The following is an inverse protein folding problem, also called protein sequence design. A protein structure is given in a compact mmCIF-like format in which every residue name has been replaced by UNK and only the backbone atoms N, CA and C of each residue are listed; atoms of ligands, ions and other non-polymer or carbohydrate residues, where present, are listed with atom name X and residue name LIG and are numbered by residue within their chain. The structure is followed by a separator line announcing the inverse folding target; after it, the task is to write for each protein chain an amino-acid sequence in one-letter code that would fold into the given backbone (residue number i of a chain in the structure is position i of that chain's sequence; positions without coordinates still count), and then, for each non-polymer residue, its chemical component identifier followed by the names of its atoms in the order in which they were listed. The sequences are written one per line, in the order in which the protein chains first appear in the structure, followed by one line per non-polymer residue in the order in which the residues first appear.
data_IF_461339059062
#
_entry.id   IF_461339059062
#
_cell.length_a   1.000
_cell.length_b   1.000
_cell.length_c   1.000
_cell.angle_alpha   90.00
_cell.angle_beta   90.00
_cell.angle_gamma   90.00
#
_symmetry.space_group_name_H-M   'P 1'
#
loop_
_entity.id
_entity.type
_entity.pdbx_description
1 polymer ?
#
# COMPACT_ATOMS: atom_id res chain seq x y z
N UNK A 1 7.39 10.71 44.32
CA UNK A 1 6.65 10.75 45.86
C UNK A 1 5.49 12.16 45.64
N UNK A 2 4.93 12.45 47.31
CA UNK A 2 4.37 13.90 47.06
C UNK A 2 3.19 13.88 46.47
N UNK A 3 1.99 14.29 46.92
CA UNK A 3 1.09 14.19 48.33
C UNK A 3 -0.57 14.23 48.20
N UNK A 4 -1.38 13.99 48.97
CA UNK A 4 -2.38 14.92 49.13
C UNK A 4 -2.41 15.80 49.01
N UNK A 5 -3.99 16.63 48.72
CA UNK A 5 -5.10 16.73 49.55
C UNK A 5 -6.57 16.86 49.41
N UNK A 6 -7.64 16.51 50.16
CA UNK A 6 -9.01 16.30 50.21
C UNK A 6 -9.53 17.38 51.49
N UNK A 7 -10.60 18.20 51.40
CA UNK A 7 -11.80 18.01 52.12
C UNK A 7 -12.08 19.81 52.54
N UNK A 8 -12.25 20.38 53.30
CA UNK A 8 -14.00 21.14 52.76
C UNK A 8 -14.22 22.48 53.47
N UNK A 9 -15.12 23.04 52.69
CA UNK A 9 -15.85 24.23 53.30
C UNK A 9 -17.02 24.60 52.29
N UNK A 10 -18.21 24.74 52.39
CA UNK A 10 -19.26 25.90 52.30
C UNK A 10 -20.08 25.89 53.24
N UNK A 11 -20.40 27.27 53.95
CA UNK A 11 -21.26 27.07 55.08
C UNK A 11 -22.47 28.31 54.34
N UNK A 12 -23.20 28.63 55.06
CA UNK A 12 -24.46 29.86 55.46
C UNK A 12 -25.69 29.82 54.60
N UNK A 13 -26.48 29.35 55.10
CA UNK A 13 -27.38 30.28 55.22
C UNK A 13 -28.45 31.66 54.26
N UNK A 14 -29.54 31.55 54.01
CA UNK A 14 -30.06 32.91 53.37
C UNK A 14 -31.38 32.60 53.05
N UNK A 15 -32.21 32.95 54.55
CA UNK A 15 -33.82 33.08 54.76
C UNK A 15 -34.76 33.52 53.12
N UNK A 16 -36.00 33.03 53.59
CA UNK A 16 -36.96 33.24 53.03
C UNK A 16 -37.65 34.21 52.75
N UNK A 17 -39.35 35.04 52.15
CA UNK A 17 -40.23 34.97 52.99
C UNK A 17 -41.71 34.15 51.97
N UNK A 18 -42.95 33.67 52.75
CA UNK A 18 -43.72 33.01 52.15
C UNK A 18 -44.95 34.02 52.44
N UNK A 19 -45.64 34.76 50.88
CA UNK A 19 -47.05 34.35 50.72
C UNK A 19 -47.40 33.23 50.84
N UNK A 20 -48.61 32.51 51.02
CA UNK A 20 -49.57 31.70 50.70
C UNK A 20 -51.32 32.41 50.32
N UNK A 21 -52.57 31.78 49.58
CA UNK A 21 -52.62 30.96 50.81
C UNK A 21 -54.06 29.75 50.20
N UNK A 22 -54.35 28.84 50.95
CA UNK A 22 -55.30 28.00 51.13
C UNK A 22 -55.98 27.18 49.69
N UNK A 23 -56.27 25.96 49.97
CA UNK A 23 -57.34 25.41 50.55
C UNK A 23 -57.11 24.09 51.40
N UNK A 24 -58.14 23.45 52.10
CA UNK A 24 -57.80 22.18 53.07
C UNK A 24 -58.46 21.05 52.38
N UNK A 25 -58.39 19.49 52.58
CA UNK A 25 -59.11 18.73 52.75
C UNK A 25 -58.69 17.22 52.83
N UNK A 26 -57.40 16.51 53.45
CA UNK A 26 -57.31 15.48 53.59
C UNK A 26 -57.61 14.07 52.90
N UNK A 27 -57.01 13.06 53.70
CA UNK A 27 -57.05 11.78 53.53
C UNK A 27 -56.54 10.71 52.10
N UNK A 28 -55.51 10.18 52.58
CA UNK A 28 -54.63 8.99 52.52
C UNK A 28 -55.25 7.78 51.51
N UNK A 29 -53.91 7.08 51.67
CA UNK A 29 -53.66 5.97 50.13
C UNK A 29 -55.23 5.81 49.62
N UNK A 30 -54.07 5.22 47.91
CA UNK A 30 -54.09 3.75 47.81
C UNK A 30 -52.59 3.60 46.93
N UNK A 31 -52.68 2.18 46.61
CA UNK A 31 -50.79 1.55 45.88
C UNK A 31 -51.30 1.26 44.76
N UNK A 32 -50.19 1.90 44.15
CA UNK A 32 -49.60 1.14 42.47
C UNK A 32 -48.06 1.71 42.16
N UNK A 33 -47.21 0.74 42.15
CA UNK A 33 -45.59 1.35 42.02
C UNK A 33 -46.01 2.07 40.75
N UNK A 34 -44.79 2.87 40.63
CA UNK A 34 -44.39 3.82 38.89
C UNK A 34 -43.15 3.41 38.44
N UNK A 35 -43.51 2.32 37.49
CA UNK A 35 -42.74 1.84 37.04
C UNK A 35 -40.68 2.17 36.23
N UNK A 36 -39.92 1.58 37.00
CA UNK A 36 -38.69 1.51 35.86
C UNK A 36 -39.00 1.82 34.43
N UNK A 37 -38.81 2.97 34.24
CA UNK A 37 -38.85 3.18 32.47
C UNK A 37 -37.39 4.23 32.31
N UNK A 38 -36.39 3.97 32.67
CA UNK A 38 -35.13 4.56 32.08
C UNK A 38 -33.94 3.60 32.34
N UNK A 39 -34.03 2.09 32.48
CA UNK A 39 -32.28 1.71 32.75
C UNK A 39 -31.98 0.91 31.79
N UNK A 40 -33.06 0.58 30.70
CA UNK A 40 -32.55 -0.51 29.89
C UNK A 40 -32.44 0.48 28.62
N UNK A 41 -33.10 1.65 27.77
CA UNK A 41 -33.20 2.02 26.89
C UNK A 41 -31.90 2.63 27.08
N UNK A 42 -30.99 2.85 27.59
CA UNK A 42 -29.39 3.46 27.51
C UNK A 42 -28.15 2.49 27.69
N UNK A 43 -28.73 0.97 27.87
CA UNK A 43 -27.62 0.03 27.41
C UNK A 43 -27.92 -0.98 26.06
N UNK A 44 -29.35 -0.71 25.98
CA UNK A 44 -29.52 -1.39 24.60
C UNK A 44 -28.80 -0.35 23.37
N UNK A 45 -29.01 0.75 23.72
CA UNK A 45 -28.55 1.87 21.98
C UNK A 45 -27.39 1.67 22.06
N UNK A 46 -26.48 1.61 23.44
CA UNK A 46 -25.30 1.48 22.81
C UNK A 46 -24.12 0.23 22.30
N UNK A 47 -24.66 -0.62 22.07
CA UNK A 47 -24.76 -1.98 21.66
C UNK A 47 -25.38 -1.59 20.13
N UNK A 48 -25.68 -0.82 19.66
CA UNK A 48 -26.18 -0.78 17.91
C UNK A 48 -25.13 0.09 17.52
N UNK A 49 -25.00 1.25 17.93
CA UNK A 49 -23.90 2.16 18.22
C UNK A 49 -22.16 1.30 17.33
N UNK A 50 -21.69 0.45 18.78
CA UNK A 50 -20.85 -0.27 18.30
C UNK A 50 -20.72 -1.04 17.45
N UNK A 51 -22.01 -1.98 17.22
CA UNK A 51 -21.79 -2.49 16.22
C UNK A 51 -21.71 -2.19 14.85
N UNK A 52 -22.48 -0.61 14.59
CA UNK A 52 -22.70 -0.13 13.27
C UNK A 52 -20.76 0.33 12.98
N UNK A 53 -20.67 0.71 13.89
CA UNK A 53 -18.55 1.42 13.87
C UNK A 53 -17.75 0.41 13.38
N UNK A 54 -18.36 -0.76 14.25
CA UNK A 54 -17.22 -2.27 13.67
C UNK A 54 -17.22 -2.73 12.51
N UNK A 55 -19.21 -2.48 12.07
CA UNK A 55 -19.04 -2.94 10.40
C UNK A 55 -18.65 -2.05 9.35
N UNK A 56 -18.83 -0.90 9.95
CA UNK A 56 -17.94 0.21 8.76
C UNK A 56 -16.72 0.43 8.92
N UNK A 57 -16.12 -0.07 10.03
CA UNK A 57 -14.19 -0.37 10.12
C UNK A 57 -14.44 -1.81 9.07
N UNK A 58 -14.86 -2.78 9.43
CA UNK A 58 -14.55 -4.05 8.70
C UNK A 58 -14.73 -3.68 7.09
N UNK A 59 -15.56 -2.63 6.82
CA UNK A 59 -16.00 -2.41 5.26
C UNK A 59 -14.92 -1.47 4.66
N UNK A 60 -14.46 -1.06 5.74
CA UNK A 60 -13.14 0.19 5.36
C UNK A 60 -11.82 -0.32 5.50
N UNK A 61 -11.56 -1.05 6.22
CA UNK A 61 -10.51 -2.37 5.99
C UNK A 61 -10.88 -3.24 4.80
N UNK A 62 -12.00 -3.69 4.44
CA UNK A 62 -11.69 -5.19 3.28
C UNK A 62 -11.87 -3.85 2.33
N UNK A 63 -12.33 -3.04 2.10
CA UNK A 63 -12.21 -1.99 0.66
C UNK A 63 -11.02 -1.31 0.86
N UNK A 64 -10.27 -0.90 1.46
CA UNK A 64 -8.82 -0.50 1.87
C UNK A 64 -8.10 -1.65 1.19
N UNK A 65 -8.10 -2.52 1.88
CA UNK A 65 -7.23 -3.77 1.17
C UNK A 65 -7.42 -4.18 0.11
N UNK A 66 -8.59 -4.32 -0.29
CA UNK A 66 -9.29 -4.59 -1.99
C UNK A 66 -8.53 -3.64 -3.22
N UNK A 67 -8.66 -2.38 -2.49
CA UNK A 67 -7.81 -1.35 -3.27
C UNK A 67 -6.56 -1.55 -3.20
N UNK A 68 -5.65 -1.52 -2.18
CA UNK A 68 -4.45 -1.80 -2.07
C UNK A 68 -3.86 -2.94 -3.10
N UNK A 69 -4.70 -4.28 -2.54
CA UNK A 69 -4.34 -5.08 -3.85
C UNK A 69 -4.79 -5.18 -4.96
N UNK A 70 -5.51 -4.38 -5.62
CA UNK A 70 -5.81 -3.59 -6.98
C UNK A 70 -4.45 -3.15 -7.37
N UNK A 71 -4.11 -2.26 -6.75
CA UNK A 71 -2.57 -1.20 -7.26
C UNK A 71 -1.69 -2.00 -7.44
N UNK A 72 -0.86 -3.00 -6.62
CA UNK A 72 0.03 -4.01 -6.54
C UNK A 72 -0.18 -4.92 -7.93
N UNK A 73 -0.76 -4.87 -8.73
CA UNK A 73 -1.20 -4.72 -10.06
C UNK A 73 -0.63 -4.93 -10.88
N UNK A 74 1.00 -4.68 -10.95
CA UNK A 74 1.89 -3.82 -12.53
C UNK A 74 2.12 -5.24 -13.12
N UNK A 75 2.18 -5.06 -14.55
CA UNK A 75 1.87 -5.92 -15.51
C UNK A 75 3.16 -6.83 -15.33
N UNK A 76 3.25 -7.46 -15.04
CA UNK A 76 4.07 -8.98 -15.36
C UNK A 76 5.02 -8.79 -16.09
N UNK A 77 6.20 -7.71 -16.48
CA UNK A 77 7.26 -7.84 -16.87
C UNK A 77 7.48 -9.53 -17.90
N UNK A 78 8.74 -8.75 -19.14
CA UNK A 78 8.55 -10.16 -19.74
C UNK A 78 9.88 -10.93 -19.07
N UNK A 79 10.42 -10.14 -17.91
CA UNK A 79 11.70 -10.35 -17.10
C UNK A 79 11.50 -10.85 -16.14
N UNK A 80 12.43 -12.10 -15.91
CA UNK A 80 12.65 -12.95 -14.23
C UNK A 80 14.06 -12.07 -13.67
N UNK A 81 13.56 -11.54 -12.61
CA UNK A 81 14.82 -11.02 -11.87
C UNK A 81 15.57 -12.31 -11.45
N UNK A 82 15.49 -13.07 -11.14
CA UNK A 82 16.21 -14.80 -10.62
C UNK A 82 17.11 -15.34 -11.47
N UNK A 83 16.01 -15.37 -12.93
CA UNK A 83 16.44 -16.32 -13.83
C UNK A 83 16.85 -15.51 -15.22
N UNK A 84 17.98 -16.49 -15.99
CA UNK A 84 17.98 -15.73 -17.12
C UNK A 84 17.22 -16.35 -18.44
N UNK A 85 16.35 -15.40 -18.92
CA UNK A 85 15.90 -16.24 -20.39
C UNK A 85 16.09 -16.03 -21.48
N UNK A 86 15.65 -16.39 -22.37
CA UNK A 86 16.50 -16.79 -23.82
C UNK A 86 15.20 -15.98 -24.02
N UNK A 87 15.52 -14.80 -25.55
CA UNK A 87 14.55 -13.98 -26.71
C UNK A 87 15.26 -14.61 -27.86
N UNK A 88 14.26 -14.51 -29.25
CA UNK A 88 14.99 -14.74 -30.16
C UNK A 88 15.31 -13.31 -30.93
N UNK A 89 16.18 -12.97 -31.50
CA UNK A 89 17.03 -12.08 -32.07
C UNK A 89 16.20 -11.97 -33.92
N UNK A 90 15.74 -11.11 -33.53
CA UNK A 90 14.85 -10.94 -34.83
C UNK A 90 15.53 -9.70 -35.66
N UNK A 91 16.37 -8.94 -35.64
CA UNK A 91 16.85 -8.20 -36.46
C UNK A 91 18.09 -7.38 -35.92
N UNK A 92 19.01 -7.64 -36.58
CA UNK A 92 20.45 -7.10 -36.38
C UNK A 92 21.19 -5.73 -37.73
N UNK A 93 20.56 -4.63 -37.02
CA UNK A 93 21.12 -3.69 -38.06
C UNK A 93 22.55 -2.74 -37.49
N UNK A 94 23.14 -2.92 -38.46
CA UNK A 94 24.31 -2.30 -38.10
C UNK A 94 24.33 -0.90 -38.45
N UNK A 95 24.93 0.08 -37.39
CA UNK A 95 24.79 1.23 -37.38
C UNK A 95 26.05 2.24 -37.63
N UNK A 96 27.19 1.32 -37.23
CA UNK A 96 28.91 1.89 -37.47
C UNK A 96 29.90 0.89 -37.51
N UNK A 97 30.76 1.05 -38.15
CA UNK A 97 32.09 0.49 -37.43
C UNK A 97 32.10 -1.28 -36.61
N UNK A 98 31.53 -0.21 -35.00
CA UNK A 98 31.89 -1.16 -34.62
C UNK A 98 30.32 -0.95 -33.41
N UNK A 99 29.31 -0.64 -33.96
CA UNK A 99 27.91 -0.30 -33.45
C UNK A 99 27.25 -1.27 -34.16
N UNK A 100 26.07 -1.98 -33.55
CA UNK A 100 24.80 -2.57 -34.51
C UNK A 100 23.90 -2.36 -33.22
N UNK A 101 22.78 -2.56 -33.63
CA UNK A 101 21.76 -2.38 -32.74
C UNK A 101 20.66 -3.99 -33.16
N UNK A 102 20.33 -4.35 -31.70
CA UNK A 102 19.32 -5.69 -31.89
C UNK A 102 18.43 -5.36 -31.75
N UNK A 103 17.50 -6.35 -32.40
CA UNK A 103 15.82 -6.32 -31.78
C UNK A 103 15.42 -7.64 -31.51
N UNK A 104 15.08 -7.90 -30.46
CA UNK A 104 14.67 -9.05 -29.98
C UNK A 104 13.27 -8.85 -29.48
N UNK A 105 12.41 -10.58 -30.44
CA UNK A 105 10.89 -10.45 -29.71
C UNK A 105 11.09 -11.04 -28.52
N UNK A 106 9.83 -10.68 -27.66
CA UNK A 106 9.26 -10.80 -26.60
C UNK A 106 8.51 -11.98 -27.02
N UNK A 107 7.77 -12.61 -25.39
CA UNK A 107 7.47 -14.50 -25.72
C UNK A 107 5.77 -13.88 -26.84
N UNK A 108 5.01 -12.50 -26.57
CA UNK A 108 4.36 -12.62 -27.34
C UNK A 108 3.80 -11.28 -27.96
N UNK A 109 3.48 -10.88 -29.48
CA UNK A 109 3.25 -9.66 -30.07
C UNK A 109 2.75 -8.50 -28.82
N UNK A 110 1.84 -8.78 -28.20
CA UNK A 110 1.40 -7.95 -27.24
C UNK A 110 2.00 -7.34 -25.83
N UNK A 111 2.63 -7.96 -25.60
CA UNK A 111 3.73 -8.42 -23.84
C UNK A 111 4.77 -6.91 -24.06
N UNK A 112 4.99 -6.28 -23.34
CA UNK A 112 5.67 -5.30 -23.09
C UNK A 112 7.15 -5.61 -22.22
N UNK A 113 8.36 -5.19 -22.69
CA UNK A 113 9.62 -5.70 -21.51
C UNK A 113 9.15 -5.43 -19.53
N UNK A 114 8.49 -3.92 -19.62
CA UNK A 114 8.13 -4.13 -18.16
C UNK A 114 8.95 -3.58 -17.53
N UNK A 115 10.22 -2.74 -17.74
CA UNK A 115 11.27 -2.52 -17.23
C UNK A 115 10.72 -0.73 -16.06
N UNK A 116 11.01 -1.17 -15.07
CA UNK A 116 10.81 -0.06 -13.95
C UNK A 116 12.10 1.39 -14.70
N UNK A 117 11.46 2.51 -14.76
CA UNK A 117 12.07 3.77 -15.09
C UNK A 117 13.49 4.10 -14.17
N UNK A 118 14.51 4.16 -14.79
CA UNK A 118 15.97 3.39 -13.94
C UNK A 118 16.74 2.05 -13.88
N UNK A 119 15.60 1.32 -14.87
CA UNK A 119 16.50 0.22 -14.44
C UNK A 119 16.96 -0.31 -16.03
N UNK A 120 18.07 -1.56 -15.79
CA UNK A 120 18.58 -1.76 -16.84
C UNK A 120 18.09 -3.67 -16.80
N UNK A 121 18.64 -4.21 -18.08
CA UNK A 121 18.64 -5.60 -17.85
C UNK A 121 20.27 -6.46 -17.91
N UNK A 122 20.33 -7.53 -17.18
CA UNK A 122 21.57 -8.31 -17.28
C UNK A 122 21.79 -9.35 -18.82
N UNK A 123 22.39 -9.12 -19.55
CA UNK A 123 22.64 -9.53 -20.73
C UNK A 123 23.68 -10.68 -20.66
N UNK A 124 23.48 -12.37 -20.93
CA UNK A 124 24.35 -13.21 -20.53
C UNK A 124 24.93 -14.01 -22.22
N UNK A 125 26.59 -13.66 -22.31
CA UNK A 125 26.86 -14.36 -23.34
C UNK A 125 28.25 -14.90 -23.39
N UNK A 126 29.07 -15.16 -24.55
CA UNK A 126 30.01 -15.61 -24.57
C UNK A 126 31.12 -14.50 -25.67
N UNK A 127 32.36 -14.40 -24.98
CA UNK A 127 33.02 -13.28 -25.82
C UNK A 127 33.96 -13.78 -26.70
N UNK A 128 34.77 -13.31 -27.60
CA UNK A 128 35.63 -13.71 -28.40
C UNK A 128 37.02 -15.01 -27.72
N UNK A 129 36.95 -14.92 -26.89
CA UNK A 129 37.50 -16.36 -26.12
C UNK A 129 36.57 -17.45 -25.53
N UNK A 130 35.44 -17.28 -25.94
CA UNK A 130 34.49 -18.17 -25.06
C UNK A 130 34.08 -18.20 -24.02
N UNK A 131 34.31 -17.27 -23.35
CA UNK A 131 34.69 -16.93 -21.84
C UNK A 131 32.65 -16.59 -21.77
N UNK A 132 32.24 -16.70 -21.21
CA UNK A 132 31.17 -16.38 -20.37
C UNK A 132 31.23 -14.71 -19.32
N UNK A 133 30.43 -13.97 -20.53
CA UNK A 133 30.58 -12.68 -19.34
C UNK A 133 28.93 -12.37 -19.84
N UNK A 134 28.53 -11.73 -18.48
CA UNK A 134 27.34 -11.23 -17.97
C UNK A 134 27.63 -9.45 -18.06
N UNK A 135 27.19 -8.52 -18.92
CA UNK A 135 26.87 -7.20 -19.09
C UNK A 135 25.71 -6.27 -18.72
N UNK A 136 25.62 -5.44 -17.80
CA UNK A 136 24.10 -4.69 -18.36
C UNK A 136 23.73 -3.65 -19.15
N UNK A 137 22.88 -3.92 -19.86
CA UNK A 137 22.47 -2.68 -20.71
C UNK A 137 21.21 -2.22 -20.66
N UNK A 138 21.12 -1.03 -20.85
CA UNK A 138 20.17 -0.14 -21.26
C UNK A 138 18.77 -0.04 -22.42
N UNK A 139 17.52 -0.98 -22.55
CA UNK A 139 17.08 -0.86 -23.45
C UNK A 139 16.69 0.38 -23.97
N UNK A 140 16.54 0.22 -25.47
CA UNK A 140 16.13 2.12 -26.27
C UNK A 140 14.54 1.99 -26.69
N UNK A 141 14.29 0.58 -26.32
CA UNK A 141 12.37 0.80 -26.45
C UNK A 141 12.07 1.48 -24.97
N UNK A 142 10.82 1.55 -25.39
CA UNK A 142 9.74 2.62 -24.31
C UNK A 142 8.82 1.24 -24.01
N UNK A 143 7.71 1.21 -22.86
CA UNK A 143 6.48 0.34 -23.00
C UNK A 143 5.78 0.55 -23.89
N UNK A 144 5.39 1.28 -24.68
CA UNK A 144 4.79 1.36 -25.92
C UNK A 144 5.11 0.43 -26.78
N UNK A 145 6.13 0.15 -27.60
CA UNK A 145 6.64 -0.82 -28.16
C UNK A 145 6.36 -2.29 -27.84
N UNK A 146 5.67 -2.86 -28.29
CA UNK A 146 4.93 -4.26 -27.98
C UNK A 146 5.96 -5.46 -28.99
N UNK A 147 5.91 -6.26 -28.37
CA UNK A 147 6.43 -7.38 -28.44
C UNK A 147 7.64 -7.50 -29.10
N UNK A 148 8.50 -6.64 -28.97
CA UNK A 148 10.17 -6.36 -28.90
C UNK A 148 10.90 -5.64 -27.88
N UNK A 149 12.26 -5.59 -27.88
CA UNK A 149 13.34 -4.76 -27.11
C UNK A 149 14.09 -4.54 -28.00
N UNK A 150 14.20 -3.37 -28.41
CA UNK A 150 15.92 -3.32 -28.93
C UNK A 150 17.27 -3.09 -27.83
N UNK A 151 18.16 -3.38 -27.95
CA UNK A 151 19.48 -2.73 -27.46
C UNK A 151 20.40 -2.51 -28.51
N UNK A 152 21.44 -1.42 -28.03
CA UNK A 152 22.44 -1.10 -29.23
C UNK A 152 23.79 -1.12 -28.43
N UNK A 153 24.64 -2.25 -29.23
CA UNK A 153 25.63 -2.67 -28.81
C UNK A 153 26.77 -2.04 -29.37
N UNK A 154 27.68 -1.88 -28.43
CA UNK A 154 29.28 -1.52 -29.41
C UNK A 154 30.30 -2.67 -28.58
N UNK A 155 30.71 -3.13 -30.36
CA UNK A 155 31.73 -4.05 -30.11
C UNK A 155 33.18 -3.13 -29.88
N UNK A 156 33.53 -4.02 -28.49
CA UNK A 156 34.66 -3.07 -27.72
C UNK A 156 35.68 -4.12 -27.66
N UNK A 157 37.10 -4.07 -28.14
CA UNK A 157 37.95 -5.12 -28.16
C UNK A 157 38.41 -5.26 -26.49
N UNK A 158 37.95 -6.90 -26.10
CA UNK A 158 37.90 -7.04 -24.16
C UNK A 158 39.17 -6.76 -24.18
N UNK A 159 39.71 -6.12 -23.34
CA UNK A 159 41.18 -5.56 -22.88
C UNK A 159 41.09 -6.25 -21.27
N UNK A 160 40.71 -7.81 -21.30
CA UNK A 160 41.41 -8.90 -20.07
C UNK A 160 43.13 -8.56 -19.99
N UNK A 161 43.27 -8.68 -18.54
CA UNK A 161 45.03 -8.56 -18.04
C UNK A 161 44.73 -7.24 -18.09
N UNK A 162 44.69 -6.52 -16.85
CA UNK A 162 45.19 -5.47 -15.61
C UNK A 162 45.53 -6.46 -14.54
N UNK A 163 46.42 -7.26 -14.62
CA UNK A 163 46.60 -8.14 -12.97
C UNK A 163 47.32 -8.87 -13.30
N UNK A 164 48.97 -7.97 -13.24
CA UNK A 164 50.54 -8.34 -13.17
C UNK A 164 50.55 -7.66 -13.35
N UNK A 165 50.98 -6.61 -12.75
CA UNK A 165 52.05 -6.00 -11.81
C UNK A 165 53.26 -6.50 -11.49
N UNK A 166 54.07 -6.56 -11.63
CA UNK A 166 55.32 -6.46 -10.57
C UNK A 166 55.66 -6.50 -9.25
#
# INVERSE_FOLDING_TARGET
QTQLNLAPNTAARGTQPTPAPRDSVARETDRQPRGRKGAMDFLQGRSVETMVAVAVAVVAVAVGGALLLRRSKRPKGCLDPENFKKFKLVEKTQISHNVAKFRFALPTPTSVLGLPIGQHISCRGQDATGEEVIKPYTPTTLDSDLGNFQLVIKDVPSRKNVASLP
#
